data_IF_735805033850
#
_entry.id   IF_735805033850
#
_cell.length_a   1.000
_cell.length_b   1.000
_cell.length_c   1.000
_cell.angle_alpha   90.00
_cell.angle_beta   90.00
_cell.angle_gamma   90.00
#
_symmetry.space_group_name_H-M   'P 1'
#
loop_
_entity.id
_entity.type
_entity.pdbx_description
1 polymer ?
#
# COMPACT_ATOMS: atom_id res chain seq x y z
N UNK A 1 -24.37 -26.69 -7.37
CA UNK A 1 -23.37 -26.01 -8.12
C UNK A 1 -23.80 -24.46 -7.56
N UNK A 2 -22.39 -24.30 -6.24
CA UNK A 2 -21.71 -22.65 -6.00
C UNK A 2 -22.17 -21.30 -6.27
N UNK A 3 -24.37 -21.12 -5.60
CA UNK A 3 -24.08 -19.99 -5.15
C UNK A 3 -22.97 -19.41 -4.57
N UNK A 4 -22.89 -19.23 -3.44
CA UNK A 4 -21.47 -18.62 -2.88
C UNK A 4 -20.88 -18.42 -3.90
N UNK A 5 -20.19 -18.94 -4.97
CA UNK A 5 -18.77 -18.34 -5.94
C UNK A 5 -19.59 -17.50 -6.59
N UNK A 6 -21.18 -17.49 -7.20
CA UNK A 6 -21.25 -16.54 -8.17
C UNK A 6 -21.97 -15.18 -7.24
N UNK A 7 -22.07 -15.44 -5.64
CA UNK A 7 -22.39 -14.11 -4.85
C UNK A 7 -21.12 -13.54 -4.69
N UNK A 8 -19.96 -14.02 -4.52
CA UNK A 8 -18.94 -14.19 -4.31
C UNK A 8 -18.41 -12.78 -5.74
N UNK A 9 -18.44 -13.72 -6.84
CA UNK A 9 -18.09 -12.83 -8.20
C UNK A 9 -19.00 -11.72 -8.55
N UNK A 10 -20.11 -12.13 -8.11
CA UNK A 10 -21.29 -10.19 -7.95
C UNK A 10 -21.38 -9.80 -7.06
N UNK A 11 -20.61 -10.12 -5.86
CA UNK A 11 -19.41 -8.65 -5.30
C UNK A 11 -18.22 -8.12 -5.39
N UNK A 12 -17.27 -8.80 -6.80
CA UNK A 12 -16.42 -8.36 -7.39
C UNK A 12 -16.67 -6.75 -8.05
N UNK A 13 -16.41 -5.93 -7.41
CA UNK A 13 -16.79 -4.55 -7.97
C UNK A 13 -16.00 -4.69 -9.70
N UNK A 14 -16.47 -4.56 -10.92
CA UNK A 14 -15.95 -4.18 -11.58
C UNK A 14 -15.61 -3.24 -11.87
N UNK A 15 -14.07 -2.71 -11.79
CA UNK A 15 -13.00 -1.25 -11.74
C UNK A 15 -13.20 -1.24 -13.50
N UNK A 16 -12.90 0.29 -13.85
CA UNK A 16 -12.78 1.04 -15.32
C UNK A 16 -11.24 0.91 -15.33
N UNK A 17 -11.20 0.75 -16.67
CA UNK A 17 -9.83 0.92 -17.10
C UNK A 17 -9.00 2.29 -16.69
N UNK A 18 -7.74 2.16 -16.24
CA UNK A 18 -6.98 3.51 -15.77
C UNK A 18 -7.44 3.55 -14.43
N UNK A 19 -8.52 3.05 -13.36
CA UNK A 19 -9.08 3.23 -11.84
C UNK A 19 -7.86 3.72 -11.07
N UNK A 20 -7.83 4.68 -10.41
CA UNK A 20 -7.04 5.55 -9.43
C UNK A 20 -7.06 5.04 -7.95
N UNK A 21 -6.02 3.67 -7.62
CA UNK A 21 -6.29 2.91 -6.72
C UNK A 21 -5.94 4.03 -5.62
N UNK A 22 -6.45 4.36 -4.40
CA UNK A 22 -6.17 4.94 -3.17
C UNK A 22 -6.26 4.37 -1.99
N UNK A 23 -5.94 4.57 -0.57
CA UNK A 23 -6.16 4.23 0.59
C UNK A 23 -7.74 3.34 0.98
N UNK A 24 -8.55 4.01 0.02
CA UNK A 24 -10.01 3.08 0.35
C UNK A 24 -10.22 2.10 -0.42
N UNK A 25 -11.16 1.26 0.11
CA UNK A 25 -11.16 -0.05 -0.55
C UNK A 25 -12.11 0.09 -1.98
N UNK A 26 -11.69 -0.24 -2.37
CA UNK A 26 -12.67 -0.14 -4.37
C UNK A 26 -14.18 -0.33 -3.75
N UNK A 27 -14.80 0.40 -4.23
CA UNK A 27 -16.30 0.15 -3.84
C UNK A 27 -16.88 0.77 -2.87
N UNK A 28 -15.95 1.40 -1.98
CA UNK A 28 -16.50 2.30 -0.62
C UNK A 28 -17.24 3.52 -0.84
N UNK A 29 -17.88 4.00 -0.03
CA UNK A 29 -18.82 5.24 -0.06
C UNK A 29 -17.68 6.77 -0.74
N UNK A 30 -16.42 6.32 0.44
CA UNK A 30 -15.62 7.29 0.32
C UNK A 30 -14.56 7.51 -1.26
N UNK A 31 -14.64 5.66 -1.56
CA UNK A 31 -14.07 5.79 -2.60
C UNK A 31 -14.49 6.39 -3.75
N UNK A 32 -16.17 6.06 -4.24
CA UNK A 32 -17.05 6.07 -5.03
C UNK A 32 -16.98 7.96 -5.03
N UNK A 33 -17.20 8.59 -4.06
CA UNK A 33 -16.68 10.28 -3.90
C UNK A 33 -15.74 10.88 -4.22
N UNK A 34 -14.55 10.00 -4.01
CA UNK A 34 -12.97 10.51 -4.66
C UNK A 34 -12.78 10.23 -5.68
N UNK A 35 -13.31 9.10 -6.45
CA UNK A 35 -13.50 8.52 -7.96
C UNK A 35 -15.07 8.30 -8.30
N UNK A 36 -15.81 9.76 -8.58
CA UNK A 36 -16.76 9.07 -9.03
C UNK A 36 -16.64 8.63 -10.79
N UNK A 37 -17.61 7.77 -11.76
CA UNK A 37 -17.65 7.71 -12.36
C UNK A 37 -17.54 8.24 -13.36
N UNK A 38 -17.26 9.63 -13.66
CA UNK A 38 -17.11 11.11 -14.62
C UNK A 38 -15.40 11.00 -14.68
N UNK A 39 -14.65 11.05 -13.35
CA UNK A 39 -13.57 11.34 -13.51
C UNK A 39 -12.36 10.77 -14.10
N UNK A 40 -12.17 11.48 -14.94
CA UNK A 40 -11.22 10.37 -15.97
C UNK A 40 -9.92 11.65 -15.58
N UNK A 41 -8.42 10.64 -15.13
CA UNK A 41 -7.93 11.26 -14.76
C UNK A 41 -6.67 10.62 -15.21
N UNK A 42 -5.43 11.16 -15.74
CA UNK A 42 -4.08 10.86 -16.23
C UNK A 42 -3.61 9.08 -15.08
N UNK A 43 -3.32 8.43 -16.04
CA UNK A 43 -2.82 7.03 -14.75
C UNK A 43 -1.61 7.26 -14.41
N UNK A 44 -1.80 6.64 -13.12
CA UNK A 44 -0.43 6.81 -12.39
C UNK A 44 0.18 5.62 -12.98
N UNK A 45 1.49 5.90 -13.23
CA UNK A 45 2.65 4.87 -13.58
C UNK A 45 3.15 4.54 -12.52
N UNK A 46 3.38 3.07 -12.61
CA UNK A 46 4.21 2.45 -11.27
C UNK A 46 4.86 1.61 -11.81
N UNK A 47 5.76 1.08 -11.65
CA UNK A 47 6.72 0.00 -11.69
C UNK A 47 5.97 -1.20 -11.74
N UNK A 48 6.38 -2.28 -12.73
CA UNK A 48 5.68 -3.46 -12.64
C UNK A 48 6.81 -4.33 -12.14
N UNK A 49 6.12 -4.38 -10.73
CA UNK A 49 7.18 -5.79 -9.63
C UNK A 49 6.30 -7.20 -10.29
N UNK A 50 6.78 -8.18 -10.55
CA UNK A 50 6.13 -9.34 -10.72
C UNK A 50 5.98 -9.92 -9.34
N UNK A 51 4.81 -11.23 -9.65
CA UNK A 51 4.03 -11.24 -7.79
C UNK A 51 5.27 -12.09 -7.32
N UNK A 52 6.47 -12.51 -8.13
CA UNK A 52 7.08 -13.56 -7.37
C UNK A 52 8.93 -12.87 -6.49
N UNK A 53 8.52 -11.58 -7.16
CA UNK A 53 9.60 -10.63 -6.53
C UNK A 53 8.98 -10.17 -5.58
N UNK A 54 7.97 -9.92 -5.03
CA UNK A 54 7.41 -9.16 -4.26
C UNK A 54 7.24 -9.68 -2.86
N UNK A 55 7.73 -9.40 -1.98
CA UNK A 55 8.26 -9.58 -0.48
C UNK A 55 8.10 -9.30 0.85
N UNK A 56 7.10 -7.90 0.55
CA UNK A 56 6.74 -7.29 1.66
C UNK A 56 5.38 -7.95 2.38
N UNK A 57 4.99 -8.09 2.87
CA UNK A 57 3.62 -8.69 3.69
C UNK A 57 2.71 -7.92 4.52
N UNK A 58 2.17 -8.21 4.84
CA UNK A 58 0.73 -7.42 5.96
C UNK A 58 1.89 -8.68 6.98
N UNK A 59 2.26 -7.77 7.96
CA UNK A 59 2.40 -8.04 9.59
C UNK A 59 3.97 -8.22 9.69
N UNK A 60 4.86 -8.44 8.39
CA UNK A 60 6.33 -7.75 8.07
C UNK A 60 6.55 -6.62 9.48
N UNK A 61 7.94 -7.06 9.75
CA UNK A 61 8.67 -5.93 10.40
C UNK A 61 9.30 -5.50 9.60
N UNK A 62 9.62 -3.92 9.32
CA UNK A 62 10.14 -3.27 8.29
C UNK A 62 10.85 -1.64 8.40
N UNK A 63 11.91 -1.60 8.12
CA UNK A 63 12.51 -0.35 8.65
C UNK A 63 12.30 0.75 7.37
N UNK A 64 12.41 1.70 7.70
CA UNK A 64 11.97 3.14 6.79
C UNK A 64 13.46 3.81 6.43
N UNK A 65 14.09 3.67 5.13
CA UNK A 65 15.05 4.15 4.24
C UNK A 65 15.02 5.60 4.18
N UNK A 66 13.69 6.17 3.91
CA UNK A 66 14.00 7.44 3.45
C UNK A 66 12.44 8.13 3.98
N UNK A 67 12.39 9.63 4.71
CA UNK A 67 11.40 10.51 4.67
C UNK A 67 11.31 10.79 6.29
N UNK A 68 10.56 10.98 6.98
CA UNK A 68 10.11 12.00 8.02
C UNK A 68 10.92 10.70 9.36
N UNK A 69 10.59 9.90 8.98
CA UNK A 69 10.75 8.78 10.13
C UNK A 69 11.88 7.56 10.04
N UNK A 70 12.74 8.06 9.08
CA UNK A 70 14.07 7.21 8.54
C UNK A 70 14.50 6.46 9.75
N UNK A 71 15.17 5.45 9.38
CA UNK A 71 15.59 4.67 10.23
C UNK A 71 14.93 3.51 11.74
N UNK A 72 13.57 3.92 11.42
CA UNK A 72 12.51 3.71 12.21
C UNK A 72 11.85 2.21 12.30
N UNK A 73 12.01 1.15 12.65
CA UNK A 73 11.61 0.25 12.62
C UNK A 73 9.56 0.09 12.87
N UNK A 74 9.17 -0.48 11.93
CA UNK A 74 7.71 -0.66 12.04
C UNK A 74 7.38 -1.78 11.54
N UNK A 75 5.81 -2.20 11.75
CA UNK A 75 5.25 -3.20 11.43
C UNK A 75 3.93 -2.91 9.97
N UNK A 76 3.85 -3.53 9.25
CA UNK A 76 3.40 -3.46 7.77
C UNK A 76 1.60 -3.62 8.13
N UNK A 77 0.76 -2.78 7.93
CA UNK A 77 -0.79 -3.32 8.36
C UNK A 77 -1.19 -3.52 6.77
N UNK A 78 -0.66 -2.71 6.30
CA UNK A 78 -1.91 -2.82 4.54
C UNK A 78 -0.27 -2.68 3.83
N UNK A 79 -0.57 -3.59 2.62
CA UNK A 79 -0.51 -3.58 1.04
C UNK A 79 -1.06 -3.39 -0.16
N UNK A 80 -1.01 -2.62 -0.68
CA UNK A 80 -1.68 -2.14 -2.29
C UNK A 80 -0.64 -2.07 -3.26
N UNK A 81 -0.70 -3.03 -3.58
CA UNK A 81 0.06 -3.80 -4.64
C UNK A 81 -0.08 -2.76 -6.51
N UNK A 82 -1.05 -2.55 -6.59
CA UNK A 82 -1.35 -1.86 -7.97
C UNK A 82 -0.45 -0.66 -7.88
N UNK A 83 -0.32 0.30 -6.66
CA UNK A 83 0.37 1.45 -6.40
C UNK A 83 1.84 1.04 -6.15
N UNK A 84 2.35 -0.55 -5.61
CA UNK A 84 3.79 -0.59 -4.99
C UNK A 84 3.61 0.24 -3.39
N UNK A 85 2.37 0.30 -2.68
CA UNK A 85 2.38 1.01 -1.46
C UNK A 85 2.24 0.20 -0.34
N UNK A 86 3.07 0.60 0.52
CA UNK A 86 3.26 -0.24 2.20
C UNK A 86 2.57 0.82 3.14
N UNK A 87 1.99 0.17 3.98
CA UNK A 87 1.48 1.47 5.22
C UNK A 87 1.79 0.51 6.57
N UNK A 88 2.39 1.36 7.03
CA UNK A 88 3.64 1.34 8.54
C UNK A 88 2.54 1.34 9.93
N UNK A 89 2.40 1.13 10.89
CA UNK A 89 1.61 1.15 11.90
C UNK A 89 2.60 2.04 12.69
N UNK A 90 1.62 3.47 13.10
CA UNK A 90 1.64 4.74 13.64
C UNK A 90 3.07 5.20 13.17
N UNK A 91 3.52 5.25 11.81
CA UNK A 91 4.79 5.59 11.43
C UNK A 91 4.49 6.15 9.93
N UNK A 92 5.16 7.74 9.43
CA UNK A 92 5.06 8.45 8.44
C UNK A 92 3.27 9.08 8.64
N UNK A 93 3.15 9.48 9.92
CA UNK A 93 1.64 10.22 10.25
C UNK A 93 1.57 11.18 9.94
N UNK A 94 0.67 11.94 9.35
CA UNK A 94 0.33 12.99 9.75
C UNK A 94 -1.58 13.29 10.20
N UNK A 95 -1.39 14.50 10.96
CA UNK A 95 -2.66 14.85 11.47
C UNK A 95 -3.93 15.17 11.01
N UNK A 96 -5.00 14.77 10.83
CA UNK A 96 -6.31 15.09 10.30
C UNK A 96 -7.30 15.28 11.26
N UNK A 97 -8.18 15.74 11.38
CA UNK A 97 -9.55 16.30 12.27
C UNK A 97 -10.40 15.58 11.28
N UNK A 98 -10.80 14.62 12.11
CA UNK A 98 -11.82 13.41 12.19
C UNK A 98 -13.16 13.53 12.66
N UNK A 99 -15.01 13.74 12.17
CA UNK A 99 -15.73 14.07 12.76
C UNK A 99 -16.26 15.25 12.84
N UNK A 100 -15.42 16.49 11.73
CA UNK A 100 -15.78 17.43 12.03
C UNK A 100 -17.32 18.09 11.44
N UNK A 101 -17.99 19.25 12.58
CA UNK A 101 -19.73 19.14 12.28
C UNK A 101 -19.30 20.25 12.28
N UNK A 102 -20.79 21.80 11.81
CA UNK A 102 -20.72 23.17 12.01
C UNK A 102 -19.88 23.82 13.30
N UNK A 103 -20.55 23.37 14.23
CA UNK A 103 -20.52 23.27 15.72
C UNK A 103 -19.00 22.75 16.43
N UNK A 104 -19.23 21.77 15.81
CA UNK A 104 -17.64 21.29 16.51
C UNK A 104 -16.14 21.05 15.52
N UNK A 105 -15.17 21.83 15.64
CA UNK A 105 -13.91 21.21 15.16
C UNK A 105 -13.32 20.17 14.82
N UNK A 106 -14.11 18.72 15.44
CA UNK A 106 -13.77 17.66 15.42
C UNK A 106 -12.55 17.16 16.23
N UNK A 107 -11.98 15.81 16.09
CA UNK A 107 -11.09 15.56 17.30
C UNK A 107 -9.96 15.24 15.74
N UNK A 108 -8.41 15.29 16.91
CA UNK A 108 -7.40 15.40 16.09
C UNK A 108 -7.06 14.26 16.07
N UNK A 109 -6.93 13.07 14.91
CA UNK A 109 -6.46 11.80 14.75
C UNK A 109 -4.81 11.67 13.93
N UNK A 110 -3.70 11.21 13.98
CA UNK A 110 -2.63 10.82 13.39
C UNK A 110 -3.31 9.47 11.97
N UNK A 111 -2.91 9.68 11.06
CA UNK A 111 -3.51 9.01 9.93
C UNK A 111 -2.37 9.04 9.43
N UNK A 112 -1.77 7.69 8.99
CA UNK A 112 -0.46 6.85 8.42
C UNK A 112 -0.94 7.25 6.84
N UNK A 113 0.28 7.16 6.14
CA UNK A 113 1.12 7.94 4.72
C UNK A 113 1.13 6.83 4.44
N UNK A 114 1.31 6.08 3.05
CA UNK A 114 1.83 5.02 2.65
C UNK A 114 3.09 5.49 1.80
N UNK A 115 3.77 4.51 2.02
CA UNK A 115 4.88 4.91 1.45
C UNK A 115 5.43 3.25 0.34
N UNK A 116 6.58 4.24 -0.35
CA UNK A 116 6.46 2.90 -1.88
C UNK A 116 7.68 1.82 -1.65
N UNK A 117 7.78 1.18 -1.99
CA UNK A 117 8.24 -0.38 -2.01
C UNK A 117 9.84 -0.07 -1.73
N UNK A 118 10.34 0.88 -2.65
CA UNK A 118 11.74 1.14 -2.50
C UNK A 118 12.15 1.97 -1.14
N UNK A 119 11.03 2.30 -0.04
CA UNK A 119 11.29 3.38 0.48
C UNK A 119 11.84 2.61 2.27
N UNK A 120 11.26 1.16 1.92
CA UNK A 120 11.13 0.48 2.94
C UNK A 120 12.19 -1.21 2.92
N UNK A 121 12.63 -1.52 3.84
CA UNK A 121 12.93 -2.40 3.91
C UNK A 121 12.88 -3.94 5.26
N UNK A 122 13.27 -4.89 4.51
CA UNK A 122 12.58 -6.17 5.58
C UNK A 122 13.67 -6.25 6.71
N UNK A 123 13.25 -6.27 7.80
CA UNK A 123 14.43 -6.36 9.49
C UNK A 123 14.23 -8.07 9.10
N UNK A 124 15.37 -8.55 9.59
CA UNK A 124 15.53 -9.45 9.83
C UNK A 124 15.50 -9.83 11.26
N UNK A 125 14.75 -10.90 11.76
CA UNK A 125 14.07 -11.08 13.46
C UNK A 125 15.05 -11.23 14.18
N UNK A 126 16.18 -12.43 13.87
CA UNK A 126 17.33 -12.78 14.90
C UNK A 126 18.24 -11.16 14.96
N UNK A 127 18.79 -10.54 13.94
CA UNK A 127 19.99 -9.30 13.94
C UNK A 127 19.21 -8.23 14.36
N UNK A 128 17.95 -8.24 13.78
CA UNK A 128 17.62 -6.88 13.87
C UNK A 128 17.91 -5.76 12.82
N UNK A 129 18.59 -5.98 12.25
CA UNK A 129 19.10 -5.31 11.07
C UNK A 129 18.75 -5.48 9.89
N UNK A 130 18.47 -4.23 9.32
CA UNK A 130 17.71 -4.33 7.82
C UNK A 130 18.72 -5.30 6.53
N UNK A 131 17.92 -6.43 5.96
CA UNK A 131 18.32 -7.17 5.18
C UNK A 131 18.99 -6.66 3.89
N UNK A 132 19.68 -6.90 3.63
CA UNK A 132 20.53 -6.48 2.24
C UNK A 132 19.38 -6.65 1.03
N UNK A 133 19.19 -6.00 0.45
CA UNK A 133 18.34 -6.35 -1.10
C UNK A 133 18.66 -7.36 -1.96
N UNK A 134 17.74 -8.49 -1.99
CA UNK A 134 18.07 -9.31 -2.90
C UNK A 134 18.06 -8.94 -4.39
N UNK A 135 19.01 -9.08 -4.43
CA UNK A 135 19.63 -8.82 -5.95
C UNK A 135 19.61 -10.30 -6.26
N UNK A 136 18.36 -10.44 -6.97
CA UNK A 136 18.20 -11.79 -8.15
C UNK A 136 18.42 -11.10 -9.62
N UNK A 137 19.52 -11.10 -9.98
CA UNK A 137 19.32 -11.16 -11.06
C UNK A 137 20.62 -10.72 -11.48
N UNK A 138 21.60 -11.65 -11.62
CA UNK A 138 23.08 -11.47 -12.49
C UNK A 138 24.03 -12.99 -12.48
N UNK A 139 23.05 -14.28 -12.94
CA UNK A 139 23.49 -15.25 -12.94
C UNK A 139 22.83 -16.04 -14.41
N UNK A 140 23.40 -14.97 -15.67
CA UNK A 140 23.03 -15.56 -16.51
C UNK A 140 24.69 -14.85 -17.51
N UNK A 141 24.73 -15.51 -18.33
CA UNK A 141 26.40 -14.87 -19.56
C UNK A 141 27.68 -15.37 -18.78
N UNK A 142 27.78 -17.05 -18.29
CA UNK A 142 29.52 -16.95 -18.34
C UNK A 142 28.95 -18.87 -18.13
N UNK A 143 28.72 -19.02 -19.90
CA UNK A 143 29.04 -20.39 -20.40
C UNK A 143 28.28 -20.55 -21.64
N UNK A 144 29.07 -20.20 -22.51
CA UNK A 144 29.83 -20.60 -23.60
C UNK A 144 31.02 -19.77 -24.63
#
# INVERSE_FOLDING_TARGET
MRLSALLALASKATLRPHYRYGMSRPGSLSDKRKNPPWSRRRPVVVEPISDEDWHLFCGDTVEILEGKDAGKQGKVVQVIRQRNWVVLEGLNTHYRYVGRTKDHRGTMIPSEAPLLHHQVKLVDPVDRQAQRPLVKGLLTLEST
#
